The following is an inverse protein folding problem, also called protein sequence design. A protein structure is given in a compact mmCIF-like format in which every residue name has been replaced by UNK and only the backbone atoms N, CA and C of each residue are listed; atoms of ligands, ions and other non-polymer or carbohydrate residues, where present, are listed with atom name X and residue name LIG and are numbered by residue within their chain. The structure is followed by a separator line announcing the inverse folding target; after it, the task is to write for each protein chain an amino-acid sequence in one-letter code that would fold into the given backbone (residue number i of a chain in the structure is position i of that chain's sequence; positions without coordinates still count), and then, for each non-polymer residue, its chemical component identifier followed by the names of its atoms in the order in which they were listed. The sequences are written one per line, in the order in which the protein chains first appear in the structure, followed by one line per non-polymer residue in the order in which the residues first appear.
data_IF_573929775952
#
_entry.id   IF_573929775952
#
_cell.length_a   1.000
_cell.length_b   1.000
_cell.length_c   1.000
_cell.angle_alpha   90.00
_cell.angle_beta   90.00
_cell.angle_gamma   90.00
#
_symmetry.space_group_name_H-M   'P 1'
#
loop_
_entity.id
_entity.type
_entity.pdbx_description
1 polymer ?
#
# COMPACT_ATOMS: atom_id res chain seq x y z
N UNK A 1 -39.41 49.72 -4.15
CA UNK A 1 -38.03 50.33 -4.85
C UNK A 1 -37.64 49.55 -5.04
N UNK A 2 -37.74 49.20 -6.81
CA UNK A 2 -37.59 47.94 -7.58
C UNK A 2 -35.73 48.96 -7.76
N UNK A 3 -34.96 47.53 -7.45
CA UNK A 3 -33.84 47.51 -8.05
C UNK A 3 -33.13 46.04 -9.12
N UNK A 4 -32.63 46.46 -10.17
CA UNK A 4 -32.85 45.43 -11.23
C UNK A 4 -32.03 44.81 -11.19
N UNK A 5 -32.28 43.45 -12.04
CA UNK A 5 -31.78 42.43 -12.96
C UNK A 5 -30.36 43.23 -13.42
N UNK A 6 -29.01 42.41 -13.70
CA UNK A 6 -28.17 41.85 -14.80
C UNK A 6 -27.24 40.84 -14.19
N UNK A 7 -27.45 39.76 -14.90
CA UNK A 7 -27.41 39.43 -16.37
C UNK A 7 -26.80 38.34 -16.55
N UNK A 8 -27.34 37.00 -17.05
CA UNK A 8 -25.92 36.13 -17.33
C UNK A 8 -25.01 36.20 -18.40
N UNK A 9 -23.65 35.89 -18.13
CA UNK A 9 -23.30 35.21 -19.18
C UNK A 9 -22.42 33.67 -18.97
N UNK A 10 -22.95 32.58 -19.65
CA UNK A 10 -21.94 31.62 -19.60
C UNK A 10 -21.36 31.35 -20.68
N UNK A 11 -20.42 30.73 -21.10
CA UNK A 11 -20.42 29.71 -22.06
C UNK A 11 -19.25 28.93 -21.83
N UNK A 12 -20.25 27.51 -22.12
CA UNK A 12 -19.70 26.52 -22.23
C UNK A 12 -19.16 25.89 -23.65
N UNK A 13 -17.91 26.12 -23.26
CA UNK A 13 -16.91 25.30 -24.18
C UNK A 13 -15.65 25.02 -24.05
N UNK A 14 -14.68 23.65 -24.20
CA UNK A 14 -13.65 23.55 -24.49
C UNK A 14 -13.76 22.10 -24.05
N UNK A 15 -13.72 21.54 -25.44
CA UNK A 15 -13.92 20.30 -26.07
C UNK A 15 -12.51 19.57 -25.91
N UNK A 16 -12.53 18.27 -25.55
CA UNK A 16 -11.24 17.53 -26.12
C UNK A 16 -10.11 17.70 -26.78
N UNK A 17 -8.99 17.29 -25.86
CA UNK A 17 -7.58 16.88 -26.69
C UNK A 17 -6.95 16.09 -25.63
N UNK A 18 -6.92 14.72 -25.56
CA UNK A 18 -6.53 13.86 -26.70
C UNK A 18 -4.97 13.60 -26.83
N UNK A 19 -4.54 12.81 -26.46
CA UNK A 19 -2.82 12.56 -26.15
C UNK A 19 -2.38 11.19 -25.52
N UNK A 20 -2.67 10.23 -25.10
CA UNK A 20 -1.89 9.18 -25.51
C UNK A 20 -0.26 9.58 -25.63
N UNK A 21 0.40 9.31 -24.52
CA UNK A 21 1.92 9.38 -24.42
C UNK A 21 2.49 7.60 -24.33
N UNK A 22 2.01 6.74 -25.90
CA UNK A 22 2.98 5.54 -26.20
C UNK A 22 3.89 6.60 -26.49
N UNK A 23 4.98 6.31 -25.77
CA UNK A 23 6.57 6.27 -26.28
C UNK A 23 7.19 5.18 -25.86
N UNK A 24 7.22 4.27 -27.55
CA UNK A 24 8.56 3.67 -27.68
C UNK A 24 9.39 4.57 -28.75
N UNK A 25 10.75 4.27 -27.99
CA UNK A 25 11.66 4.60 -28.75
C UNK A 25 12.48 2.96 -28.39
N UNK A 26 12.55 2.23 -29.43
CA UNK A 26 13.98 1.38 -29.89
C UNK A 26 14.26 2.09 -30.91
N UNK A 27 15.87 2.06 -31.73
CA UNK A 27 16.73 1.66 -30.85
C UNK A 27 18.05 2.34 -31.88
N UNK A 28 19.37 1.94 -30.96
CA UNK A 28 20.42 1.69 -32.05
C UNK A 28 21.50 0.82 -31.35
N UNK A 29 21.53 -0.24 -32.52
CA UNK A 29 22.50 -1.28 -32.54
C UNK A 29 23.91 -0.38 -31.80
N UNK A 30 24.62 -1.54 -30.70
CA UNK A 30 26.54 -1.13 -30.83
C UNK A 30 26.50 -1.78 -29.38
N UNK A 31 26.46 -3.35 -30.22
CA UNK A 31 27.16 -4.80 -29.45
C UNK A 31 28.35 -4.57 -28.67
N UNK A 32 28.22 -4.40 -27.68
CA UNK A 32 29.89 -5.23 -26.77
C UNK A 32 28.95 -6.35 -25.48
N UNK A 33 29.15 -7.61 -25.77
CA UNK A 33 28.41 -8.17 -24.95
C UNK A 33 30.29 -8.23 -24.17
N UNK A 34 29.50 -7.69 -22.76
CA UNK A 34 30.50 -7.92 -21.31
C UNK A 34 29.57 -9.62 -20.83
N UNK A 35 30.09 -10.40 -21.07
CA UNK A 35 29.61 -11.82 -20.01
C UNK A 35 28.92 -11.78 -18.96
N UNK A 36 28.48 -12.33 -18.32
CA UNK A 36 27.60 -12.29 -17.05
C UNK A 36 28.68 -13.44 -16.49
N UNK A 37 29.04 -13.29 -14.84
CA UNK A 37 30.01 -14.74 -14.58
C UNK A 37 29.14 -15.47 -14.30
N UNK A 38 29.58 -17.00 -14.47
CA UNK A 38 28.70 -17.89 -14.35
C UNK A 38 29.29 -18.18 -12.80
N UNK A 39 28.15 -18.80 -12.18
CA UNK A 39 28.49 -19.45 -10.57
C UNK A 39 27.35 -18.83 -9.71
N UNK A 40 26.32 -19.02 -9.58
CA UNK A 40 25.30 -19.57 -8.28
C UNK A 40 24.79 -20.53 -8.32
N UNK A 41 24.98 -22.37 -8.45
CA UNK A 41 24.05 -23.02 -8.12
C UNK A 41 22.28 -22.35 -7.58
N UNK A 42 21.37 -22.60 -7.79
CA UNK A 42 20.11 -22.62 -7.57
C UNK A 42 19.98 -23.49 -6.06
N UNK A 43 19.63 -22.93 -4.62
CA UNK A 43 19.50 -24.38 -3.90
C UNK A 43 18.27 -24.69 -3.74
N UNK A 44 18.70 -26.06 -3.67
CA UNK A 44 17.88 -27.14 -3.90
C UNK A 44 17.02 -27.21 -3.25
N UNK A 45 15.57 -27.62 -3.75
CA UNK A 45 14.00 -27.77 -2.72
C UNK A 45 14.48 -28.03 -1.93
N UNK A 46 13.46 -27.00 -0.51
CA UNK A 46 13.69 -26.76 0.62
C UNK A 46 12.62 -26.84 0.79
N UNK A 47 11.80 -28.41 1.22
CA UNK A 47 10.75 -28.93 1.50
C UNK A 47 10.28 -28.42 2.22
N UNK A 48 8.83 -27.88 1.91
CA UNK A 48 7.74 -27.14 3.09
C UNK A 48 7.75 -28.24 4.47
N UNK A 49 7.49 -27.40 5.99
CA UNK A 49 7.24 -27.85 7.23
C UNK A 49 5.89 -28.76 6.47
N UNK A 50 5.35 -29.76 6.79
CA UNK A 50 4.39 -30.32 7.66
C UNK A 50 3.75 -30.05 8.46
N UNK A 51 2.59 -29.36 8.19
CA UNK A 51 1.85 -28.98 9.59
C UNK A 51 1.29 -27.43 9.66
N UNK A 52 0.78 -26.85 9.07
CA UNK A 52 -0.09 -25.78 8.87
C UNK A 52 -0.99 -26.31 7.77
N UNK A 53 -1.98 -26.51 8.51
CA UNK A 53 -3.53 -26.90 8.00
C UNK A 53 -3.84 -25.06 8.71
N UNK A 54 -4.46 -24.86 7.55
CA UNK A 54 -5.19 -23.64 7.21
C UNK A 54 -6.36 -23.40 7.85
N UNK A 55 -6.82 -22.67 8.44
CA UNK A 55 -8.07 -22.71 9.81
C UNK A 55 -9.19 -22.62 8.64
N UNK A 56 -10.04 -23.79 9.35
CA UNK A 56 -11.06 -24.80 8.49
C UNK A 56 -12.04 -23.96 8.47
N UNK A 57 -12.21 -22.57 8.98
CA UNK A 57 -13.35 -21.56 8.86
C UNK A 57 -13.04 -20.38 8.84
N UNK A 58 -12.03 -20.56 7.48
CA UNK A 58 -12.58 -19.61 6.45
C UNK A 58 -13.83 -19.59 5.53
N UNK A 59 -14.79 -19.12 5.86
CA UNK A 59 -15.83 -18.79 5.06
C UNK A 59 -15.73 -18.07 3.67
N UNK A 60 -15.86 -19.24 2.51
CA UNK A 60 -15.79 -18.59 1.47
C UNK A 60 -16.27 -17.23 0.97
N UNK A 61 -15.85 -16.63 0.26
CA UNK A 61 -16.12 -15.17 0.03
C UNK A 61 -17.24 -15.51 -0.51
N UNK A 62 -18.21 -14.80 0.03
CA UNK A 62 -19.49 -14.82 -0.31
C UNK A 62 -19.83 -14.70 -2.14
N UNK A 63 -19.93 -16.10 -2.09
CA UNK A 63 -20.95 -16.12 -4.05
C UNK A 63 -21.65 -15.06 -4.29
N UNK A 64 -21.14 -14.24 -5.07
CA UNK A 64 -21.74 -12.81 -5.58
C UNK A 64 -21.59 -11.52 -5.06
N UNK A 65 -20.32 -11.30 -4.49
CA UNK A 65 -19.27 -10.16 -4.20
C UNK A 65 -19.28 -9.51 -5.36
N UNK A 66 -20.15 -8.76 -5.66
CA UNK A 66 -20.09 -7.58 -6.73
C UNK A 66 -20.13 -5.74 -6.38
N UNK A 67 -19.39 -4.83 -7.09
CA UNK A 67 -19.19 -3.43 -6.55
C UNK A 67 -20.96 -3.22 -6.23
N UNK A 68 -21.81 -4.12 -6.86
CA UNK A 68 -22.69 -3.57 -6.70
C UNK A 68 -23.91 -4.45 -5.29
N UNK A 69 -23.23 -5.11 -4.76
CA UNK A 69 -23.05 -5.57 -3.69
C UNK A 69 -22.30 -5.09 -2.57
N UNK A 70 -21.17 -4.40 -2.59
CA UNK A 70 -19.91 -3.88 -2.10
C UNK A 70 -21.13 -2.76 -0.85
N UNK A 71 -21.06 -2.37 0.59
CA UNK A 71 -21.49 -2.16 1.16
C UNK A 71 -20.51 -0.65 1.68
N UNK A 72 -20.66 0.79 0.79
CA UNK A 72 -19.56 1.68 1.35
C UNK A 72 -19.65 1.77 2.84
N UNK A 73 -18.07 1.83 3.02
CA UNK A 73 -17.78 2.34 4.41
C UNK A 73 -18.74 2.86 5.57
N UNK A 74 -19.11 4.51 4.99
CA UNK A 74 -20.33 5.27 5.46
C UNK A 74 -21.89 4.29 5.64
N UNK A 75 -21.80 3.10 5.04
CA UNK A 75 -23.13 2.56 4.93
C UNK A 75 -23.13 1.43 5.42
N UNK A 76 -22.07 0.62 6.16
CA UNK A 76 -21.25 -0.22 6.76
C UNK A 76 -22.50 0.34 7.97
N UNK A 77 -23.60 -1.06 8.72
CA UNK A 77 -23.88 -1.15 10.37
C UNK A 77 -22.71 -1.20 10.71
N UNK A 78 -23.23 -0.28 12.05
CA UNK A 78 -22.10 -0.08 13.58
C UNK A 78 -21.78 -1.70 13.48
N UNK A 79 -22.40 -2.52 13.56
CA UNK A 79 -22.83 -4.18 14.38
C UNK A 79 -22.18 -4.60 13.05
N UNK A 80 -21.64 -4.68 11.47
CA UNK A 80 -21.20 -5.08 10.79
C UNK A 80 -19.83 -4.89 10.46
N UNK A 81 -18.93 -5.74 11.54
CA UNK A 81 -17.58 -6.14 11.65
C UNK A 81 -16.79 -6.26 12.98
N UNK A 82 -17.76 -6.31 14.25
CA UNK A 82 -17.63 -6.30 15.17
C UNK A 82 -16.69 -5.21 15.90
N UNK A 83 -16.75 -3.94 14.88
CA UNK A 83 -15.64 -2.53 15.60
C UNK A 83 -16.39 -2.45 17.03
N UNK A 84 -17.57 -2.07 17.33
CA UNK A 84 -18.19 -2.50 18.55
C UNK A 84 -17.29 -2.28 19.82
N UNK A 85 -16.51 -4.18 19.40
CA UNK A 85 -15.95 -4.52 20.56
C UNK A 85 -14.57 -4.58 20.45
N UNK A 86 -13.74 -4.07 19.26
CA UNK A 86 -12.60 -3.18 19.19
C UNK A 86 -11.98 -1.92 20.30
N UNK A 87 -11.30 -2.27 21.16
CA UNK A 87 -10.94 -0.46 21.77
C UNK A 87 -10.63 0.41 21.09
N UNK A 88 -11.52 1.60 20.83
CA UNK A 88 -10.98 2.95 20.57
C UNK A 88 -10.20 3.58 21.21
N UNK A 89 -9.11 3.43 20.41
CA UNK A 89 -7.73 4.44 21.10
C UNK A 89 -8.23 5.71 20.66
N UNK A 90 -8.36 6.68 21.37
CA UNK A 90 -8.76 8.12 20.92
C UNK A 90 -7.11 8.60 20.83
N UNK A 91 -6.23 9.09 19.94
CA UNK A 91 -5.15 9.59 19.34
C UNK A 91 -5.57 10.81 18.93
N UNK A 92 -6.68 11.20 19.13
CA UNK A 92 -6.64 12.83 18.41
C UNK A 92 -6.29 13.64 19.44
N UNK A 93 -5.81 14.50 19.19
CA UNK A 93 -5.30 15.53 20.04
C UNK A 93 -6.34 16.74 20.79
N UNK A 94 -6.39 16.81 21.56
CA UNK A 94 -6.94 17.59 22.76
C UNK A 94 -7.32 18.61 21.94
N UNK A 95 -6.44 19.56 21.28
CA UNK A 95 -6.43 20.87 20.84
C UNK A 95 -5.63 20.91 20.00
N UNK A 96 -5.97 21.34 18.55
CA UNK A 96 -5.18 21.69 17.35
C UNK A 96 -5.25 20.86 16.29
N UNK A 97 -4.54 20.38 15.06
CA UNK A 97 -4.47 19.94 14.06
C UNK A 97 -4.06 18.36 14.68
N UNK A 98 -4.63 17.52 13.88
CA UNK A 98 -3.99 16.05 14.00
C UNK A 98 -2.75 15.67 13.51
N UNK A 99 -1.35 15.32 14.24
CA UNK A 99 -0.27 15.51 13.47
C UNK A 99 0.37 13.93 12.73
N UNK A 100 0.50 13.68 11.76
CA UNK A 100 0.37 12.49 11.38
C UNK A 100 1.63 12.01 10.91
N UNK A 101 2.16 10.90 10.47
CA UNK A 101 3.70 10.94 10.26
C UNK A 101 3.75 9.77 9.32
N UNK A 102 4.43 9.69 8.24
CA UNK A 102 4.69 8.28 7.38
C UNK A 102 6.27 8.19 7.33
N UNK A 103 6.80 7.09 7.70
CA UNK A 103 7.90 6.29 7.14
C UNK A 103 8.12 5.51 6.07
N UNK A 104 9.33 5.73 5.69
CA UNK A 104 9.09 5.35 4.47
C UNK A 104 10.40 4.21 4.14
N UNK A 105 10.38 3.38 3.92
CA UNK A 105 11.58 2.49 3.29
C UNK A 105 12.67 2.89 1.86
N UNK A 106 12.22 3.95 1.51
CA UNK A 106 12.69 3.85 0.43
C UNK A 106 12.77 5.37 -0.14
N UNK A 107 13.05 6.15 -1.36
CA UNK A 107 12.98 7.69 -1.64
C UNK A 107 11.32 7.83 -2.12
N UNK A 108 10.77 9.45 -1.86
CA UNK A 108 9.42 9.78 -1.99
C UNK A 108 9.51 9.37 -4.06
N UNK A 109 10.46 9.51 -4.35
CA UNK A 109 11.14 9.55 -6.49
C UNK A 109 11.14 8.16 -6.78
N UNK A 110 11.22 6.95 -6.01
CA UNK A 110 11.34 5.68 -6.58
C UNK A 110 10.50 5.18 -7.72
N UNK A 111 9.45 5.66 -7.91
CA UNK A 111 8.36 5.45 -9.21
C UNK A 111 7.60 4.30 -8.95
N UNK A 112 7.56 3.72 -7.65
CA UNK A 112 6.77 3.14 -7.44
C UNK A 112 6.22 3.00 -6.03
N UNK A 113 6.40 2.25 -4.83
CA UNK A 113 6.16 1.72 -3.63
C UNK A 113 5.71 3.26 -2.67
N UNK A 114 6.95 3.86 -2.51
CA UNK A 114 7.21 4.94 -1.36
C UNK A 114 6.47 6.23 -2.31
N UNK A 115 6.50 6.58 -3.77
CA UNK A 115 6.09 7.44 -3.94
C UNK A 115 4.75 7.16 -4.00
N UNK A 116 4.10 6.26 -4.72
CA UNK A 116 1.92 5.92 -4.26
C UNK A 116 2.23 6.37 -2.64
N UNK A 117 2.95 5.71 -1.67
CA UNK A 117 2.54 6.08 -0.50
C UNK A 117 2.68 7.56 0.28
N UNK A 118 3.67 8.28 -0.76
CA UNK A 118 3.73 9.89 -0.86
C UNK A 118 2.66 10.44 -1.27
N UNK A 119 2.38 10.03 -2.21
CA UNK A 119 0.94 10.85 -3.00
C UNK A 119 0.03 10.52 -1.93
N UNK A 120 -0.17 9.07 -2.15
CA UNK A 120 -1.44 9.52 -0.54
C UNK A 120 -1.43 9.88 0.87
N UNK A 121 -0.39 9.97 1.24
CA UNK A 121 -0.19 11.46 2.33
C UNK A 121 -0.53 12.64 1.62
N UNK A 122 -0.21 12.62 0.80
CA UNK A 122 -0.25 14.20 0.07
C UNK A 122 -1.56 14.19 0.00
N UNK A 123 -2.39 13.36 -0.71
CA UNK A 123 -3.99 13.65 -0.62
C UNK A 123 -4.71 13.39 0.48
N UNK A 124 -3.89 13.13 1.58
CA UNK A 124 -4.63 13.47 3.03
C UNK A 124 -4.66 14.98 3.43
N UNK A 125 -3.24 15.19 3.23
CA UNK A 125 -3.08 16.67 3.47
C UNK A 125 -4.05 17.75 2.89
N UNK A 126 -4.47 17.48 1.84
CA UNK A 126 -5.13 18.19 0.29
C UNK A 126 -6.85 17.66 1.10
N UNK A 127 -6.82 16.55 1.47
CA UNK A 127 -8.47 16.32 2.03
C UNK A 127 -8.98 16.94 3.26
N UNK A 128 -7.83 16.67 3.95
CA UNK A 128 -8.42 17.79 5.78
C UNK A 128 -7.58 18.91 5.83
N UNK A 129 -6.95 19.51 5.36
CA UNK A 129 -6.50 20.97 5.10
C UNK A 129 -5.57 21.11 6.85
N UNK A 130 -6.21 21.60 7.37
CA UNK A 130 -5.86 22.48 8.67
C UNK A 130 -6.15 21.77 9.50
N UNK A 131 -7.37 20.61 9.35
CA UNK A 131 -7.46 19.45 10.42
C UNK A 131 -6.05 18.55 10.49
N UNK A 132 -5.10 18.27 9.93
CA UNK A 132 -4.13 17.54 9.69
C UNK A 132 -2.94 18.14 9.37
N UNK A 133 -1.63 17.58 10.06
CA UNK A 133 -0.39 17.96 9.63
C UNK A 133 0.24 17.07 9.42
N UNK A 134 0.89 16.57 8.17
CA UNK A 134 1.39 15.55 7.28
C UNK A 134 3.07 15.51 7.54
N UNK A 135 3.80 14.67 8.10
CA UNK A 135 5.13 14.69 7.92
C UNK A 135 5.76 13.36 7.93
N UNK A 136 6.87 13.36 7.16
CA UNK A 136 7.66 11.89 6.60
C UNK A 136 8.73 12.28 6.89
N UNK A 137 9.66 10.82 7.11
CA UNK A 137 11.11 10.19 7.15
C UNK A 137 11.12 9.26 6.08
N UNK A 138 12.25 9.80 5.00
CA UNK A 138 12.32 8.48 3.86
C UNK A 138 13.61 8.06 4.22
N UNK A 139 13.96 6.48 3.45
CA UNK A 139 15.50 6.11 3.92
C UNK A 139 15.45 5.44 4.92
N UNK A 140 13.97 4.73 5.41
CA UNK A 140 14.19 4.87 6.52
C UNK A 140 14.82 2.89 7.22
N UNK A 141 16.12 2.35 7.19
CA UNK A 141 16.51 1.48 6.61
C UNK A 141 15.94 0.18 8.05
N UNK A 142 15.48 -1.00 7.57
CA UNK A 142 14.71 -2.03 8.23
C UNK A 142 15.48 -2.35 9.45
N UNK A 143 15.28 -2.61 10.71
CA UNK A 143 15.90 -3.10 11.98
C UNK A 143 16.00 -1.57 13.35
N UNK A 144 17.05 -1.86 13.80
CA UNK A 144 16.91 -1.38 15.32
C UNK A 144 16.71 0.72 14.72
N UNK A 145 17.18 0.93 13.41
CA UNK A 145 17.33 2.51 13.34
C UNK A 145 15.63 3.09 12.71
N UNK A 146 14.17 1.94 13.01
CA UNK A 146 12.94 2.03 12.88
C UNK A 146 12.70 2.74 14.06
N UNK A 147 12.94 1.84 14.92
CA UNK A 147 12.51 2.35 16.65
C UNK A 147 12.75 3.60 16.70
N UNK A 148 13.87 3.99 16.88
CA UNK A 148 14.33 5.09 16.89
C UNK A 148 13.70 6.54 15.84
N UNK A 149 13.63 6.37 14.93
CA UNK A 149 12.89 7.24 13.80
C UNK A 149 11.52 7.26 14.33
N UNK A 150 10.76 6.51 15.41
CA UNK A 150 9.29 6.36 15.37
C UNK A 150 9.32 7.03 16.62
N UNK A 151 10.17 6.81 17.48
CA UNK A 151 10.20 7.78 18.97
C UNK A 151 10.63 9.00 18.63
N UNK A 152 11.25 9.25 17.58
CA UNK A 152 11.44 10.58 17.05
C UNK A 152 10.31 11.48 16.97
N UNK A 153 9.53 10.86 15.60
CA UNK A 153 7.95 11.60 14.91
C UNK A 153 7.22 11.62 16.29
N UNK A 154 7.19 10.58 17.52
CA UNK A 154 6.28 10.62 18.65
C UNK A 154 6.93 12.05 19.44
N UNK A 155 8.28 11.82 19.81
CA UNK A 155 8.57 13.18 20.24
C UNK A 155 8.31 14.88 19.68
N UNK A 156 8.09 14.56 18.54
CA UNK A 156 8.21 15.84 17.72
C UNK A 156 6.15 15.72 17.58
N UNK A 157 5.14 15.11 18.69
CA UNK A 157 3.95 15.37 18.59
C UNK A 157 3.05 14.65 17.86
N UNK A 158 3.67 13.92 16.67
CA UNK A 158 2.26 13.04 16.22
C UNK A 158 2.51 11.89 16.77
N UNK A 159 0.31 11.72 16.49
CA UNK A 159 -0.11 10.65 17.36
C UNK A 159 -0.82 10.02 16.19
N UNK A 160 -0.95 9.73 15.04
CA UNK A 160 -0.81 8.31 14.09
C UNK A 160 0.51 8.44 13.30
N UNK A 161 1.26 7.21 13.47
CA UNK A 161 2.18 6.74 12.65
C UNK A 161 2.14 6.04 11.60
N UNK A 162 2.49 6.18 10.14
CA UNK A 162 2.25 5.20 9.17
C UNK A 162 3.39 4.51 9.06
N UNK A 163 3.58 3.32 8.92
CA UNK A 163 4.87 2.57 8.48
C UNK A 163 4.74 1.90 6.99
N UNK A 164 5.11 2.34 6.24
CA UNK A 164 5.01 1.59 5.16
C UNK A 164 6.16 0.32 4.47
N UNK A 165 6.69 -0.57 5.29
CA UNK A 165 7.65 -1.14 4.65
C UNK A 165 6.87 -2.95 5.59
N UNK A 166 7.19 -4.02 5.21
CA UNK A 166 7.03 -5.03 5.60
C UNK A 166 7.89 -5.61 7.18
N UNK A 167 9.14 -4.98 7.29
CA UNK A 167 10.27 -5.29 8.27
C UNK A 167 10.55 -4.03 9.20
N UNK A 168 9.17 -3.31 9.18
CA UNK A 168 9.28 -2.32 10.40
C UNK A 168 8.11 -3.10 11.43
N UNK A 169 7.77 -4.52 11.12
CA UNK A 169 6.62 -4.84 12.04
C UNK A 169 7.44 -4.75 13.46
N UNK A 170 8.10 -5.33 13.78
CA UNK A 170 8.73 -5.60 15.24
C UNK A 170 9.00 -3.97 15.83
N UNK A 171 9.71 -3.44 14.97
CA UNK A 171 9.89 -2.10 15.67
C UNK A 171 7.93 -1.19 16.13
N UNK A 172 7.25 -1.41 15.44
CA UNK A 172 6.15 -0.77 15.78
C UNK A 172 5.32 -1.33 16.54
N UNK A 173 5.20 -2.76 17.13
CA UNK A 173 4.80 -3.60 18.23
C UNK A 173 5.56 -3.01 19.68
N UNK A 174 6.70 -3.29 18.66
CA UNK A 174 7.28 -2.59 20.62
C UNK A 174 6.79 -1.07 20.81
N UNK A 175 6.72 -0.33 19.66
CA UNK A 175 6.84 1.13 20.40
C UNK A 175 5.31 1.27 20.63
N UNK A 176 4.44 0.88 19.57
CA UNK A 176 2.63 0.71 20.33
C UNK A 176 2.67 0.13 21.32
N UNK A 177 3.58 -0.70 21.95
CA UNK A 177 3.29 -1.21 23.48
C UNK A 177 3.81 -0.01 24.30
N UNK A 178 4.92 0.72 24.12
CA UNK A 178 5.36 1.54 25.23
C UNK A 178 4.14 2.90 25.19
N UNK A 179 3.62 3.14 23.75
CA UNK A 179 2.79 4.26 23.82
C UNK A 179 1.37 3.77 23.29
N UNK A 180 0.47 3.60 24.01
CA UNK A 180 -0.84 3.36 24.14
C UNK A 180 -1.80 4.88 23.83
N UNK A 181 -0.99 5.83 23.74
CA UNK A 181 -1.66 7.03 23.38
C UNK A 181 -1.92 7.54 22.00
N UNK A 182 -0.51 6.52 21.29
CA UNK A 182 -0.40 7.11 20.03
C UNK A 182 -1.39 5.95 19.27
N UNK A 183 -1.37 6.40 17.74
CA UNK A 183 -1.98 5.38 16.50
C UNK A 183 -1.05 4.85 15.61
N UNK A 184 -0.99 3.73 15.87
CA UNK A 184 -0.18 2.80 14.57
C UNK A 184 -0.71 2.07 13.31
N UNK A 185 -0.37 2.76 12.25
CA UNK A 185 -0.87 1.77 10.86
C UNK A 185 0.15 1.25 10.24
N UNK A 186 -0.30 0.16 9.86
CA UNK A 186 1.57 -0.67 9.14
C UNK A 186 0.76 -1.58 7.98
N UNK A 187 1.94 -1.52 7.05
CA UNK A 187 1.58 -2.05 5.51
C UNK A 187 2.22 -3.22 5.94
N UNK A 188 1.14 -3.98 5.17
CA UNK A 188 1.21 -5.69 4.70
C UNK A 188 2.32 -6.64 6.07
N UNK A 189 1.76 -5.91 7.07
CA UNK A 189 2.01 -6.78 8.36
C UNK A 189 0.94 -8.02 8.96
N UNK A 190 1.30 -8.79 10.22
CA UNK A 190 0.40 -9.64 10.72
C UNK A 190 0.19 -9.85 12.04
N UNK A 191 1.20 -8.45 12.72
CA UNK A 191 0.75 -8.64 14.20
C UNK A 191 -0.21 -7.05 14.53
N UNK A 192 -1.13 -7.76 15.51
CA UNK A 192 -1.75 -6.10 15.51
C UNK A 192 -1.83 -5.87 17.15
N UNK A 193 -2.18 -4.81 17.70
CA UNK A 193 -2.49 -3.93 19.32
C UNK A 193 -3.64 -3.14 19.24
N UNK A 194 -4.15 -3.04 20.64
CA UNK A 194 -4.97 -1.98 20.62
C UNK A 194 -5.08 -1.09 20.19
N UNK A 195 -4.04 0.22 19.55
CA UNK A 195 -3.08 0.85 18.82
C UNK A 195 -2.27 1.05 17.92
N UNK A 196 -2.40 -0.66 17.28
CA UNK A 196 -1.73 -0.85 15.62
C UNK A 196 -2.50 -2.12 15.28
N UNK A 197 -2.91 -1.28 13.95
CA UNK A 197 -3.46 -1.72 12.54
C UNK A 197 -2.83 -1.96 11.86
N UNK A 198 -3.24 -3.13 10.82
CA UNK A 198 -2.31 -3.48 9.73
C UNK A 198 -3.07 -3.13 8.15
N UNK A 199 -2.60 -2.97 7.26
CA UNK A 199 -3.55 -2.36 6.62
C UNK A 199 -2.33 -3.13 4.96
N UNK A 200 -3.28 -4.01 4.10
CA UNK A 200 -2.77 -4.35 2.69
C UNK A 200 -3.94 -4.00 1.91
N UNK A 201 -3.80 -3.92 0.20
CA UNK A 201 -4.21 -4.06 -0.51
C UNK A 201 -5.18 -5.40 -1.30
N UNK A 202 -5.95 -5.53 -2.65
CA UNK A 202 -5.98 -6.99 -2.61
C UNK A 202 -5.03 -6.88 -4.12
N UNK A 203 -3.55 -7.20 -3.61
CA UNK A 203 -2.63 -7.06 -4.07
C UNK A 203 -2.40 -8.32 -5.38
N UNK A 204 -2.82 -9.40 -4.82
CA UNK A 204 -3.08 -10.12 -5.98
C UNK A 204 -4.06 -9.95 -7.26
N UNK A 205 -5.18 -9.84 -6.92
CA UNK A 205 -5.89 -9.53 -7.89
C UNK A 205 -4.98 -8.57 -8.63
N UNK A 206 -4.81 -7.76 -9.17
CA UNK A 206 -4.17 -7.05 -9.76
C UNK A 206 -2.60 -7.49 -10.13
N UNK A 207 -1.72 -8.46 -9.59
CA UNK A 207 -1.09 -9.44 -9.89
C UNK A 207 -1.38 -10.89 -11.05
N UNK A 208 -2.75 -11.01 -10.85
CA UNK A 208 -3.34 -12.01 -11.76
C UNK A 208 -3.56 -11.40 -13.02
N UNK A 209 -4.26 -10.04 -12.99
CA UNK A 209 -4.72 -9.60 -14.32
C UNK A 209 -3.45 -9.00 -15.02
N UNK A 210 -2.10 -8.99 -14.26
CA UNK A 210 -1.32 -8.74 -15.32
C UNK A 210 -0.43 -9.92 -15.43
N UNK A 211 -0.66 -10.67 -14.64
CA UNK A 211 -0.45 -11.91 -15.36
C UNK A 211 -0.97 -12.66 -16.44
N UNK A 212 -2.03 -12.71 -16.53
CA UNK A 212 -2.93 -12.72 -18.04
C UNK A 212 -2.38 -12.06 -18.76
N UNK A 213 -2.20 -10.73 -18.82
CA UNK A 213 -1.79 -9.98 -19.64
C UNK A 213 -0.22 -9.78 -20.12
N UNK A 214 0.30 -10.55 -19.33
CA UNK A 214 2.03 -10.91 -19.86
C UNK A 214 1.66 -12.58 -20.37
N UNK A 215 0.92 -13.28 -19.91
CA UNK A 215 0.81 -14.77 -20.95
C UNK A 215 0.45 -14.52 -21.89
N UNK A 216 -0.90 -14.09 -22.12
CA UNK A 216 -1.05 -13.49 -23.85
C UNK A 216 0.34 -12.72 -24.71
N UNK A 217 0.61 -11.55 -24.29
CA UNK A 217 1.65 -11.18 -24.82
C UNK A 217 2.72 -11.51 -24.96
N UNK A 218 3.18 -13.17 -24.57
CA UNK A 218 4.64 -14.18 -24.62
C UNK A 218 4.51 -15.20 -25.70
N UNK A 219 5.45 -14.35 -26.55
CA UNK A 219 5.85 -15.86 -27.90
C UNK A 219 6.55 -16.85 -27.54
N UNK A 220 7.21 -17.01 -25.87
CA UNK A 220 8.23 -18.08 -25.87
C UNK A 220 7.67 -18.52 -24.86
N UNK A 221 6.42 -18.57 -24.22
CA UNK A 221 5.84 -18.88 -23.02
C UNK A 221 7.00 -18.74 -21.98
N UNK A 222 7.68 -17.64 -22.11
CA UNK A 222 9.09 -17.95 -20.55
C UNK A 222 8.71 -16.40 -20.53
N UNK A 223 9.03 -16.39 -19.26
CA UNK A 223 8.39 -15.66 -18.04
C UNK A 223 9.14 -15.35 -16.86
N UNK A 224 9.92 -14.51 -16.28
CA UNK A 224 10.24 -14.07 -15.36
C UNK A 224 9.53 -12.81 -14.21
N UNK A 225 9.90 -13.01 -13.43
CA UNK A 225 9.47 -12.38 -12.11
C UNK A 225 10.44 -11.66 -10.61
N UNK A 226 10.29 -10.48 -10.68
CA UNK A 226 11.77 -10.22 -10.12
C UNK A 226 11.13 -9.96 -8.86
N UNK A 227 11.59 -10.95 -7.58
CA UNK A 227 10.90 -10.55 -6.46
C UNK A 227 11.86 -10.19 -5.56
N UNK A 228 11.28 -9.27 -4.40
CA UNK A 228 12.89 -9.13 -3.53
C UNK A 228 13.04 -10.07 -2.55
N UNK A 229 11.79 -10.39 -1.05
CA UNK A 229 11.79 -10.65 -0.24
C UNK A 229 10.79 -12.10 -0.28
N UNK A 230 11.47 -13.25 0.25
CA UNK A 230 10.65 -14.38 0.02
C UNK A 230 9.49 -14.48 1.40
N UNK A 231 8.76 -12.86 1.32
CA UNK A 231 7.39 -13.08 2.54
C UNK A 231 5.79 -13.03 2.03
N UNK A 232 5.36 -13.86 2.91
CA UNK A 232 3.76 -14.06 2.35
C UNK A 232 3.23 -13.10 1.00
N UNK A 233 3.97 -11.57 1.09
CA UNK A 233 3.10 -10.91 0.21
C UNK A 233 3.53 -11.27 -1.09
N UNK A 234 5.09 -11.46 -1.52
CA UNK A 234 6.01 -11.29 -2.81
C UNK A 234 5.47 -12.68 -3.24
N UNK A 235 5.18 -14.00 -2.15
CA UNK A 235 4.53 -15.17 -2.91
C UNK A 235 3.37 -15.28 -3.17
N UNK A 236 2.32 -14.67 -2.16
CA UNK A 236 1.32 -14.43 -3.01
C UNK A 236 1.04 -13.37 -4.32
N UNK A 237 1.82 -12.80 -4.58
CA UNK A 237 1.71 -11.73 -5.49
C UNK A 237 2.21 -12.32 -6.75
N UNK A 238 3.60 -13.19 -6.46
CA UNK A 238 4.64 -14.43 -7.50
C UNK A 238 3.34 -15.23 -8.06
N UNK A 239 2.76 -16.17 -7.04
CA UNK A 239 1.66 -17.15 -7.18
C UNK A 239 0.48 -16.88 -7.86
N UNK A 240 0.02 -15.54 -7.64
CA UNK A 240 -0.99 -15.28 -8.90
C UNK A 240 -1.13 -14.36 -9.81
N UNK A 241 0.25 -13.96 -10.33
CA UNK A 241 0.80 -13.68 -11.45
C UNK A 241 0.91 -14.50 -12.48
N UNK A 242 1.42 -15.82 -11.83
CA UNK A 242 1.54 -17.20 -12.40
C UNK A 242 0.16 -17.70 -12.48
N UNK A 243 -0.70 -17.77 -12.37
CA UNK A 243 -1.69 -18.03 -12.28
C UNK A 243 -2.67 -17.24 -13.30
N UNK A 244 -2.27 -15.95 -13.31
CA UNK A 244 -2.87 -15.45 -14.17
C UNK A 244 -1.77 -15.51 -15.81
N UNK A 245 -0.73 -15.46 -15.89
CA UNK A 245 -0.01 -16.26 -17.14
C UNK A 245 -0.73 -17.39 -17.52
N UNK A 246 -1.58 -18.38 -16.52
CA UNK A 246 -1.47 -19.90 -16.98
C UNK A 246 -3.11 -19.82 -17.79
N UNK A 247 -4.01 -18.83 -17.77
CA UNK A 247 -5.18 -18.58 -17.53
C UNK A 247 -5.64 -18.21 -19.24
#
# INVERSE_FOLDING_TARGET
MKRMTKGKFVPVLLTAALGIGLVACGGDDSSTSTAAPAGSEAPASSDAPEGSEAPTDTDAPAEGATLANFTAWADLPAEAGGLDASPVVDCAPEEGPLKAAWVYVGPTNDGGWTQTHDEARLAVQEAFGDAVETTYKENVPEGPQTTQTVEDLIADGNTVIFGTSFGFQDAFVEVAAAHPEVCFEFATGYLSAPNLSQFYGAAEDTDYLTGMAAGAASKTGKLAYLASFPIPEVVRGANAWTLGAQS
#
